data_IF_986489216545
#
_entry.id   IF_986489216545
#
_cell.length_a   1.000
_cell.length_b   1.000
_cell.length_c   1.000
_cell.angle_alpha   90.00
_cell.angle_beta   90.00
_cell.angle_gamma   90.00
#
_symmetry.space_group_name_H-M   'P 1'
#
loop_
_entity.id
_entity.type
_entity.pdbx_description
1 polymer ?
#
# COMPACT_ATOMS: atom_id res chain seq x y z
N UNK A 1 -60.48 -10.65 42.13
CA UNK A 1 -59.71 -9.70 42.27
C UNK A 1 -58.00 -10.18 42.05
N UNK A 2 -57.57 -10.37 40.82
CA UNK A 2 -56.25 -11.06 40.29
C UNK A 2 -55.31 -9.51 40.20
N UNK A 3 -54.29 -9.66 40.43
CA UNK A 3 -53.44 -8.37 40.01
C UNK A 3 -52.51 -9.08 39.24
N UNK A 4 -52.11 -8.61 38.23
CA UNK A 4 -51.29 -8.30 37.29
C UNK A 4 -49.70 -7.74 37.56
N UNK A 5 -48.77 -8.53 37.88
CA UNK A 5 -47.43 -8.16 37.91
C UNK A 5 -47.00 -7.60 36.89
N UNK A 6 -46.69 -7.09 35.77
CA UNK A 6 -45.60 -6.81 35.08
C UNK A 6 -44.21 -6.20 35.49
N UNK A 7 -43.69 -7.72 34.86
CA UNK A 7 -42.33 -7.56 34.49
C UNK A 7 -41.19 -6.95 33.70
N UNK A 8 -41.49 -5.68 34.28
CA UNK A 8 -40.21 -4.81 33.04
C UNK A 8 -38.68 -5.34 32.95
N UNK A 9 -38.03 -6.18 31.68
CA UNK A 9 -37.29 -6.71 31.36
C UNK A 9 -36.36 -5.25 30.73
N UNK A 10 -34.94 -4.51 31.79
CA UNK A 10 -34.48 -3.56 30.86
C UNK A 10 -33.44 -4.13 30.33
N UNK A 11 -33.81 -4.23 28.75
CA UNK A 11 -32.40 -4.83 28.00
C UNK A 11 -31.17 -3.75 27.75
N UNK A 12 -30.26 -3.88 28.81
CA UNK A 12 -28.66 -3.88 28.86
C UNK A 12 -28.05 -4.07 28.10
N UNK A 13 -28.07 -2.82 26.64
CA UNK A 13 -27.17 -3.07 25.63
C UNK A 13 -26.16 -2.82 25.91
N UNK A 14 -25.35 -4.26 25.76
CA UNK A 14 -23.79 -4.54 25.36
C UNK A 14 -23.44 -3.71 24.21
N UNK A 15 -23.07 -2.78 24.34
CA UNK A 15 -21.78 -1.79 23.78
C UNK A 15 -20.90 -2.81 23.01
N UNK A 16 -20.63 -3.46 21.85
CA UNK A 16 -19.38 -4.20 22.01
C UNK A 16 -18.21 -3.04 21.17
N UNK A 17 -17.48 -2.72 22.43
CA UNK A 17 -16.45 -1.41 22.08
C UNK A 17 -15.32 -2.81 20.75
N UNK A 18 -15.56 -2.45 19.48
CA UNK A 18 -14.49 -2.49 18.51
C UNK A 18 -13.45 -2.60 18.72
N UNK A 19 -12.82 -3.20 19.57
CA UNK A 19 -11.47 -2.99 19.91
C UNK A 19 -10.55 -2.74 18.28
N UNK A 20 -9.76 -1.77 18.21
CA UNK A 20 -9.34 -1.40 16.92
C UNK A 20 -8.09 -2.15 17.21
N UNK A 21 -7.99 -3.39 15.83
CA UNK A 21 -6.87 -4.01 15.58
C UNK A 21 -5.81 -3.43 15.58
N UNK A 22 -4.83 -3.85 16.68
CA UNK A 22 -3.78 -3.00 16.35
C UNK A 22 -2.79 -3.28 15.19
N UNK A 23 -2.34 -2.64 14.56
CA UNK A 23 -1.18 -2.32 13.62
C UNK A 23 -0.65 -3.22 13.55
N UNK A 24 0.01 -4.25 13.41
CA UNK A 24 0.97 -5.10 13.25
C UNK A 24 2.20 -4.98 13.29
N UNK A 25 2.40 -3.54 12.81
CA UNK A 25 3.92 -3.16 12.91
C UNK A 25 3.83 -2.03 14.09
N UNK A 26 5.40 -1.60 14.39
CA UNK A 26 5.92 -0.84 15.03
C UNK A 26 5.55 0.95 14.71
N UNK A 27 4.98 2.26 15.29
CA UNK A 27 5.01 3.47 14.43
C UNK A 27 5.93 3.67 13.22
N UNK A 28 7.32 3.41 12.92
CA UNK A 28 7.56 3.87 11.94
C UNK A 28 8.54 2.21 11.14
N UNK A 29 8.46 1.66 10.38
CA UNK A 29 8.68 0.87 9.80
C UNK A 29 9.83 1.32 8.38
N UNK A 30 10.90 0.88 8.10
CA UNK A 30 11.68 1.16 6.95
C UNK A 30 12.53 0.10 6.16
N UNK A 31 12.03 0.18 5.00
CA UNK A 31 13.31 -0.70 4.12
C UNK A 31 14.02 -0.07 3.48
N UNK A 32 15.45 -0.77 3.57
CA UNK A 32 15.87 -0.75 2.60
C UNK A 32 15.70 -0.95 0.84
N UNK A 33 16.13 -0.31 0.20
CA UNK A 33 15.53 -0.78 -1.27
C UNK A 33 17.38 -0.79 -2.18
N UNK A 34 17.06 -2.06 -2.53
CA UNK A 34 17.90 -2.85 -3.60
C UNK A 34 18.02 -2.55 -5.06
N UNK A 35 19.06 -2.17 -6.07
CA UNK A 35 18.57 -2.51 -7.03
C UNK A 35 20.43 -3.15 -7.77
N UNK A 36 19.62 -4.65 -8.28
CA UNK A 36 20.83 -5.85 -8.81
C UNK A 36 21.84 -5.82 -7.66
N UNK A 37 21.03 -5.63 -5.96
CA UNK A 37 22.31 -5.80 -5.04
C UNK A 37 22.94 -4.46 -4.40
N UNK A 38 22.99 -3.52 -5.11
CA UNK A 38 23.25 -2.36 -4.87
C UNK A 38 22.13 -1.13 -4.25
N UNK A 39 22.06 -0.65 -2.88
CA UNK A 39 21.31 0.00 -1.99
C UNK A 39 20.95 1.62 -2.85
N UNK A 40 19.47 1.74 -3.64
CA UNK A 40 19.29 2.87 -4.23
C UNK A 40 18.60 3.69 -3.24
N UNK A 41 17.93 3.16 -2.32
CA UNK A 41 17.14 4.01 -1.47
C UNK A 41 16.56 3.45 0.08
N UNK A 42 15.10 4.23 -0.07
CA UNK A 42 14.63 3.72 1.14
C UNK A 42 12.89 4.01 1.14
N UNK A 43 12.38 3.26 1.86
CA UNK A 43 10.62 3.03 1.69
C UNK A 43 10.64 3.30 3.32
N UNK A 44 10.10 4.15 3.81
CA UNK A 44 9.24 4.33 4.92
C UNK A 44 7.61 4.64 5.34
N UNK A 45 7.11 3.93 6.17
CA UNK A 45 5.72 3.54 6.68
C UNK A 45 5.67 4.53 8.05
N UNK A 46 4.78 5.18 8.33
CA UNK A 46 4.55 5.78 9.34
C UNK A 46 3.15 5.76 9.81
N UNK A 47 3.18 5.46 11.29
CA UNK A 47 1.48 4.74 11.35
C UNK A 47 1.58 5.81 12.88
N UNK A 48 0.41 6.50 12.63
CA UNK A 48 0.34 7.29 13.90
C UNK A 48 -1.90 7.15 14.34
N UNK A 49 -2.16 6.99 14.84
CA UNK A 49 -3.28 6.82 15.67
C UNK A 49 -4.10 8.26 15.88
N UNK A 50 -5.12 8.75 15.45
CA UNK A 50 -5.79 9.95 15.80
C UNK A 50 -7.11 9.86 16.11
N UNK A 51 -7.61 9.42 17.23
CA UNK A 51 -9.03 8.75 17.83
C UNK A 51 -9.37 7.78 17.11
N UNK A 52 -10.89 7.54 16.10
CA UNK A 52 -10.78 6.11 15.65
C UNK A 52 -10.37 6.01 14.44
N UNK A 53 -9.34 6.97 13.68
CA UNK A 53 -8.41 6.89 12.80
C UNK A 53 -7.23 6.43 12.69
N UNK A 54 -6.58 5.61 12.45
CA UNK A 54 -5.14 5.50 11.50
C UNK A 54 -5.01 6.17 10.31
N UNK A 55 -3.56 7.17 10.60
CA UNK A 55 -3.11 8.14 9.30
C UNK A 55 -1.68 6.66 9.11
N UNK A 56 -1.92 6.72 7.60
CA UNK A 56 -0.58 6.13 7.31
C UNK A 56 0.22 6.71 6.41
N UNK A 57 1.52 7.14 6.53
CA UNK A 57 2.09 7.82 5.58
C UNK A 57 3.31 6.88 5.54
N UNK A 58 3.50 6.96 3.78
CA UNK A 58 4.55 6.24 3.34
C UNK A 58 5.22 7.34 2.23
N UNK A 59 6.92 6.86 2.29
CA UNK A 59 7.37 7.45 1.51
C UNK A 59 8.15 6.93 1.17
N UNK A 60 8.72 7.09 -0.26
CA UNK A 60 9.63 6.52 -1.14
C UNK A 60 10.64 7.29 -1.79
N UNK A 61 11.89 6.93 -1.45
CA UNK A 61 13.08 7.88 -2.16
C UNK A 61 13.85 7.08 -2.93
N UNK A 62 14.07 7.09 -4.15
CA UNK A 62 15.09 5.68 -5.06
C UNK A 62 16.12 6.60 -5.89
N UNK A 63 17.19 6.43 -5.83
CA UNK A 63 18.32 7.12 -6.56
C UNK A 63 18.89 6.45 -7.88
N UNK A 64 18.58 5.94 -8.86
CA UNK A 64 19.92 5.03 -9.12
C UNK A 64 21.04 5.60 -10.17
N UNK A 65 21.80 5.56 -9.50
CA UNK A 65 23.58 6.43 -10.32
C UNK A 65 24.58 5.31 -11.53
N UNK A 66 24.79 5.77 -12.46
CA UNK A 66 25.18 5.05 -13.26
C UNK A 66 26.76 6.22 -13.65
N UNK A 67 27.86 5.19 -13.59
CA UNK A 67 28.84 6.19 -13.43
C UNK A 67 29.37 7.71 -12.61
N UNK A 68 28.72 7.02 -11.49
CA UNK A 68 28.24 8.32 -10.45
C UNK A 68 27.79 9.32 -10.61
N UNK A 69 27.01 9.55 -11.57
CA UNK A 69 25.80 10.35 -12.50
C UNK A 69 24.86 9.74 -11.61
N UNK A 70 23.51 10.81 -11.25
CA UNK A 70 22.26 10.62 -11.38
C UNK A 70 21.32 9.92 -12.67
N UNK A 71 21.43 9.03 -13.31
CA UNK A 71 20.42 8.48 -14.07
C UNK A 71 19.31 8.15 -13.89
N UNK A 72 18.42 8.28 -12.83
CA UNK A 72 16.96 7.67 -12.56
C UNK A 72 16.91 8.07 -10.98
N UNK A 73 15.23 8.81 -10.67
CA UNK A 73 14.58 9.77 -9.55
C UNK A 73 13.72 9.02 -9.62
N UNK A 74 13.22 8.76 -8.33
CA UNK A 74 11.67 8.11 -8.12
C UNK A 74 11.57 8.69 -6.18
N UNK A 75 10.77 9.50 -6.39
CA UNK A 75 10.20 10.01 -5.02
C UNK A 75 8.45 9.57 -4.87
N UNK A 76 8.30 9.08 -3.74
CA UNK A 76 6.30 8.80 -3.69
C UNK A 76 6.25 9.67 -2.01
N UNK A 77 5.76 9.86 -2.09
CA UNK A 77 4.62 10.49 -0.50
C UNK A 77 3.46 10.15 -0.97
N UNK A 78 2.71 9.22 0.00
CA UNK A 78 1.24 9.44 0.09
C UNK A 78 0.67 9.57 1.75
N UNK A 79 -0.32 10.15 1.96
CA UNK A 79 -1.06 9.99 3.01
C UNK A 79 -2.61 9.03 3.25
N UNK A 80 -2.60 8.63 4.09
CA UNK A 80 -4.06 7.63 3.72
C UNK A 80 -4.34 7.84 5.15
N UNK A 81 -5.41 7.95 4.99
CA UNK A 81 -7.12 7.71 6.14
C UNK A 81 -7.95 6.60 6.39
N UNK A 82 -7.85 5.81 7.34
CA UNK A 82 -8.26 4.53 7.74
C UNK A 82 -9.63 4.27 9.04
N UNK A 83 -10.44 4.36 8.81
CA UNK A 83 -11.19 3.86 10.06
C UNK A 83 -11.79 2.44 9.62
N UNK A 84 -10.92 1.70 11.28
CA UNK A 84 -10.92 0.30 10.99
C UNK A 84 -10.13 -0.33 9.71
N UNK A 85 -11.05 -1.18 8.64
CA UNK A 85 -10.46 -1.41 7.35
C UNK A 85 -10.66 -1.13 6.77
N UNK A 86 -11.02 0.10 6.97
CA UNK A 86 -11.92 1.35 5.57
C UNK A 86 -10.72 2.39 5.23
N UNK A 87 -10.85 2.77 3.89
CA UNK A 87 -10.25 3.57 3.77
C UNK A 87 -10.61 4.85 3.51
N UNK A 88 -10.60 5.81 4.21
CA UNK A 88 -11.73 6.94 3.97
C UNK A 88 -11.16 8.18 3.03
N UNK A 89 -9.79 8.52 3.26
CA UNK A 89 -8.74 9.43 1.79
C UNK A 89 -7.33 8.52 1.90
N UNK A 90 -6.99 9.09 0.42
CA UNK A 90 -5.80 9.07 0.14
C UNK A 90 -5.64 10.60 -0.80
N UNK A 91 -4.16 10.90 -0.42
CA UNK A 91 -3.64 11.84 -1.25
C UNK A 91 -1.84 11.23 -1.42
N UNK A 92 -1.84 11.30 -2.89
CA UNK A 92 -0.47 10.50 -3.08
C UNK A 92 0.25 11.65 -4.14
N UNK A 93 1.76 12.07 -4.47
CA UNK A 93 2.19 12.41 -5.55
C UNK A 93 3.09 11.49 -5.42
N UNK A 94 4.26 11.62 -6.25
CA UNK A 94 5.05 10.93 -7.39
C UNK A 94 5.57 11.84 -8.29
N UNK A 95 7.15 11.97 -7.87
CA UNK A 95 8.20 12.16 -8.82
C UNK A 95 8.50 10.82 -9.64
N UNK A 96 8.65 10.87 -10.81
CA UNK A 96 9.07 9.86 -11.70
C UNK A 96 10.18 10.73 -13.02
N UNK A 97 11.17 10.18 -12.23
CA UNK A 97 12.36 11.12 -13.53
C UNK A 97 11.85 12.32 -14.19
N UNK A 98 11.27 13.35 -13.03
CA UNK A 98 11.15 14.32 -13.86
C UNK A 98 9.14 14.75 -14.32
N UNK A 99 8.33 13.55 -14.54
CA UNK A 99 6.66 13.64 -14.22
C UNK A 99 6.94 13.46 -13.13
N UNK A 100 5.79 14.11 -12.83
CA UNK A 100 4.92 14.43 -11.37
C UNK A 100 3.70 13.79 -11.77
N UNK A 101 2.79 13.24 -11.01
CA UNK A 101 1.73 12.47 -10.61
C UNK A 101 1.29 13.21 -9.12
N UNK A 102 0.00 13.19 -9.25
CA UNK A 102 -1.14 13.67 -8.00
C UNK A 102 -2.40 12.53 -8.31
N UNK A 103 -2.67 12.28 -6.68
CA UNK A 103 -3.77 11.26 -7.03
C UNK A 103 -4.46 11.72 -5.68
N UNK A 104 -5.84 12.01 -5.90
CA UNK A 104 -6.78 12.04 -4.49
C UNK A 104 -7.77 10.88 -4.34
N UNK A 105 -7.72 9.84 -3.11
CA UNK A 105 -9.31 9.19 -3.27
C UNK A 105 -9.92 9.59 -2.47
N UNK A 106 -11.25 9.57 -2.22
CA UNK A 106 -12.21 9.95 -1.23
C UNK A 106 -13.97 8.79 -0.87
N UNK A 107 -13.20 8.34 -0.07
CA UNK A 107 -15.01 7.04 0.24
C UNK A 107 -16.02 8.31 0.21
N UNK A 108 -16.71 8.01 -0.71
CA UNK A 108 -18.06 8.13 -1.10
C UNK A 108 -19.30 6.85 -0.99
N UNK A 109 -19.89 7.22 0.42
CA UNK A 109 -20.57 5.83 0.30
C UNK A 109 -20.01 4.45 -0.06
N UNK A 110 -20.45 3.80 -0.67
CA UNK A 110 -20.33 2.09 -0.66
C UNK A 110 -18.77 2.52 -2.47
N UNK A 111 -18.47 3.93 -2.51
CA UNK A 111 -17.82 4.14 -3.50
C UNK A 111 -16.36 4.59 -3.30
N UNK A 112 -15.38 4.88 -3.50
CA UNK A 112 -13.97 5.40 -3.67
C UNK A 112 -14.05 6.49 -4.72
N UNK A 113 -13.79 7.59 -5.07
CA UNK A 113 -13.92 8.99 -6.02
C UNK A 113 -12.61 8.95 -6.03
N UNK A 114 -11.67 8.73 -7.03
CA UNK A 114 -10.53 8.78 -7.51
C UNK A 114 -10.41 10.03 -8.36
N UNK A 115 -9.50 10.96 -8.34
CA UNK A 115 -8.90 11.61 -9.42
C UNK A 115 -7.12 11.81 -9.54
N UNK A 116 -6.78 11.86 -10.89
CA UNK A 116 -5.15 11.92 -11.11
C UNK A 116 -4.91 13.33 -11.89
N UNK A 117 -4.16 13.70 -11.27
CA UNK A 117 -3.44 14.48 -12.30
C UNK A 117 -1.75 14.09 -12.89
N UNK A 118 -1.55 14.39 -14.27
CA UNK A 118 0.39 14.20 -14.04
C UNK A 118 0.71 15.92 -15.28
N UNK A 119 1.82 15.86 -14.86
CA UNK A 119 2.89 16.98 -16.03
C UNK A 119 4.09 16.70 -15.88
N UNK A 120 4.68 17.58 -16.73
CA UNK A 120 6.10 16.97 -17.06
C UNK A 120 5.98 16.30 -18.45
N UNK A 121 7.82 16.14 -18.46
CA UNK A 121 8.08 15.27 -19.45
C UNK A 121 7.42 13.62 -19.25
N UNK A 122 6.76 13.26 -20.74
CA UNK A 122 6.57 11.71 -20.73
C UNK A 122 7.87 11.06 -20.76
N UNK A 123 8.20 10.16 -19.48
CA UNK A 123 9.27 9.71 -19.16
C UNK A 123 9.41 8.34 -20.46
N UNK A 124 10.69 8.66 -21.21
CA UNK A 124 10.31 7.52 -22.27
C UNK A 124 10.47 5.63 -21.64
N UNK A 125 10.59 6.11 -20.30
CA UNK A 125 10.53 4.13 -19.75
C UNK A 125 9.32 4.39 -18.32
N UNK A 126 8.08 4.45 -18.44
CA UNK A 126 7.12 4.30 -17.46
C UNK A 126 7.58 2.74 -17.55
N UNK A 127 7.62 2.28 -16.26
CA UNK A 127 7.64 0.84 -15.72
C UNK A 127 7.33 -0.38 -16.40
N UNK A 128 6.37 0.01 -17.24
CA UNK A 128 5.38 -1.23 -18.25
C UNK A 128 5.57 -0.52 -19.43
N UNK A 129 6.16 0.19 -19.99
CA UNK A 129 5.60 0.92 -21.44
C UNK A 129 3.76 2.04 -21.01
N UNK A 130 3.40 1.43 -19.85
CA UNK A 130 2.18 2.33 -19.32
C UNK A 130 2.26 3.60 -19.15
N UNK A 131 1.39 4.38 -20.46
CA UNK A 131 1.41 5.76 -20.57
C UNK A 131 -0.26 6.37 -19.73
N UNK A 132 0.49 6.61 -18.25
CA UNK A 132 -0.86 7.36 -17.95
C UNK A 132 -1.23 8.52 -18.58
N UNK A 133 -2.88 8.39 -18.46
CA UNK A 133 -3.21 10.02 -18.67
C UNK A 133 -3.13 10.93 -17.85
N UNK A 134 -2.83 12.36 -19.02
CA UNK A 134 -2.71 13.65 -17.59
C UNK A 134 -3.34 14.01 -17.07
N UNK A 135 -5.18 13.65 -17.30
CA UNK A 135 -5.90 13.58 -16.41
C UNK A 135 -6.75 12.53 -16.11
N UNK A 136 -7.43 11.60 -15.21
CA UNK A 136 -8.50 10.34 -14.97
C UNK A 136 -9.17 10.62 -13.85
N UNK A 137 -10.59 10.51 -13.80
CA UNK A 137 -11.63 10.04 -12.62
C UNK A 137 -11.76 9.04 -12.68
N UNK A 138 -11.70 8.28 -11.51
CA UNK A 138 -12.47 6.89 -11.23
C UNK A 138 -13.31 6.72 -10.15
N UNK A 139 -14.31 5.63 -10.65
CA UNK A 139 -15.12 5.43 -9.11
C UNK A 139 -14.92 3.86 -9.02
N UNK A 140 -14.23 3.62 -8.02
CA UNK A 140 -14.39 2.28 -8.03
C UNK A 140 -15.25 2.48 -6.43
N UNK A 141 -15.36 0.63 -6.18
CA UNK A 141 -15.88 -0.18 -4.93
C UNK A 141 -14.97 0.43 -3.79
N UNK A 142 -15.66 1.08 -2.62
CA UNK A 142 -15.14 1.45 -1.60
C UNK A 142 -14.07 0.63 -0.68
N UNK A 143 -14.29 -0.68 -0.86
CA UNK A 143 -13.39 -1.75 -0.46
C UNK A 143 -11.99 -1.93 -1.30
N UNK A 144 -11.56 -1.19 -2.54
CA UNK A 144 -10.25 -1.16 -3.46
C UNK A 144 -9.74 -0.61 -2.33
N UNK A 145 -8.34 -1.35 -2.26
CA UNK A 145 -7.15 -1.39 -1.47
C UNK A 145 -6.14 -0.54 -2.64
N UNK A 146 -5.80 0.32 -1.75
CA UNK A 146 -4.35 1.05 -2.69
C UNK A 146 -3.09 0.23 -2.17
N UNK A 147 -2.13 0.67 -3.59
CA UNK A 147 -0.54 -0.02 -3.70
C UNK A 147 0.19 0.12 -2.93
N UNK A 148 -0.34 1.11 -1.75
CA UNK A 148 0.61 0.77 -0.45
C UNK A 148 1.29 -0.10 0.46
N UNK A 149 0.85 -1.51 0.13
CA UNK A 149 1.50 -2.84 0.10
C UNK A 149 1.85 -3.08 1.71
N UNK A 150 1.56 -2.20 2.81
CA UNK A 150 1.77 -2.37 4.28
C UNK A 150 0.11 -3.42 4.69
N UNK A 151 -0.52 -3.41 4.31
CA UNK A 151 -2.09 -3.98 4.83
C UNK A 151 -2.65 -4.99 3.99
N UNK A 152 -2.34 -6.35 4.61
CA UNK A 152 -2.13 -7.81 4.27
C UNK A 152 -3.33 -7.53 3.60
N UNK A 153 -4.60 -7.28 3.82
CA UNK A 153 -5.66 -7.54 2.89
C UNK A 153 -5.42 -7.17 1.33
N UNK A 154 -4.83 -6.74 0.82
CA UNK A 154 -4.12 -6.37 -0.50
C UNK A 154 -3.91 -7.56 -1.09
N UNK A 155 -3.10 -8.78 -0.63
CA UNK A 155 -3.04 -9.80 -0.99
C UNK A 155 -4.28 -10.84 -1.61
N UNK A 156 -5.41 -10.55 -0.85
CA UNK A 156 -6.40 -10.54 -1.38
C UNK A 156 -7.57 -10.06 -2.42
N UNK A 157 -7.13 -9.21 -2.95
CA UNK A 157 -7.53 -8.03 -4.06
C UNK A 157 -7.30 -8.66 -5.15
N UNK A 158 -8.08 -8.91 -6.31
CA UNK A 158 -8.40 -8.71 -7.80
C UNK A 158 -7.94 -7.56 -8.58
N UNK A 159 -8.39 -6.56 -7.80
CA UNK A 159 -8.52 -5.11 -8.42
C UNK A 159 -7.73 -4.20 -6.96
N UNK A 160 -6.93 -3.09 -7.86
CA UNK A 160 -5.91 -2.33 -6.54
C UNK A 160 -5.89 -0.96 -7.36
N UNK A 161 -5.92 0.09 -5.99
CA UNK A 161 -5.83 1.31 -6.79
C UNK A 161 -4.44 1.48 -6.89
N UNK A 162 -3.80 2.21 -7.99
CA UNK A 162 -2.82 2.21 -8.08
C UNK A 162 -2.19 3.39 -7.79
N UNK A 163 -1.71 4.03 -6.33
CA UNK A 163 -0.95 5.18 -5.89
C UNK A 163 -0.51 5.89 -6.59
N UNK A 164 -0.16 5.30 -7.44
CA UNK A 164 1.15 6.57 -8.76
C UNK A 164 0.25 6.92 -9.43
N UNK A 165 -0.46 6.33 -9.96
CA UNK A 165 -1.51 6.71 -11.42
C UNK A 165 -3.17 6.97 -11.27
N UNK A 166 -3.55 6.83 -10.03
CA UNK A 166 -5.32 7.08 -9.78
C UNK A 166 -5.74 5.80 -10.58
N UNK A 167 -5.09 5.23 -11.08
CA UNK A 167 -6.40 4.09 -11.73
C UNK A 167 -6.38 2.55 -11.31
N UNK A 168 -7.66 2.36 -11.35
CA UNK A 168 -7.33 0.11 -10.97
C UNK A 168 -6.36 -0.42 -11.75
N UNK A 169 -5.49 -1.28 -11.35
CA UNK A 169 -4.48 -2.54 -11.34
C UNK A 169 -5.59 -3.66 -11.15
N UNK A 170 -5.49 -4.51 -12.10
CA UNK A 170 -6.27 -5.44 -12.47
C UNK A 170 -4.99 -6.77 -12.29
N UNK A 171 -5.06 -7.36 -11.05
CA UNK A 171 -4.02 -8.36 -10.38
C UNK A 171 -4.26 -10.18 -10.26
N UNK A 172 -3.95 -10.76 -10.46
CA UNK A 172 -3.94 -12.29 -10.04
C UNK A 172 -2.99 -12.50 -9.19
N UNK A 173 -3.28 -13.33 -7.78
CA UNK A 173 -2.64 -13.31 -6.98
C UNK A 173 -2.40 -14.80 -6.52
N UNK A 174 -1.08 -15.43 -6.86
CA UNK A 174 -0.73 -16.62 -5.97
C UNK A 174 -0.14 -16.98 -4.51
N UNK A 175 -0.15 -17.53 -3.86
CA UNK A 175 -0.13 -17.48 -2.92
C UNK A 175 0.65 -18.90 -2.79
N UNK A 176 2.09 -18.83 -2.49
CA UNK A 176 3.17 -19.66 -2.05
C UNK A 176 3.20 -20.37 -0.87
N UNK A 177 4.11 -21.28 -0.60
CA UNK A 177 4.34 -22.03 0.71
C UNK A 177 5.08 -20.61 1.84
N UNK A 178 5.43 -21.06 2.83
CA UNK A 178 6.17 -20.07 3.43
C UNK A 178 7.36 -20.54 3.58
N UNK A 179 8.72 -19.69 3.67
CA UNK A 179 9.38 -19.70 3.31
C UNK A 179 10.83 -18.79 4.11
N UNK A 180 11.94 -19.02 4.74
CA UNK A 180 12.10 -18.34 5.73
C UNK A 180 12.93 -17.06 3.94
N UNK A 181 12.69 -15.89 4.93
CA UNK A 181 13.27 -14.70 4.08
C UNK A 181 14.35 -13.88 4.71
N UNK A 182 15.30 -12.95 4.35
CA UNK A 182 16.26 -12.48 5.11
C UNK A 182 15.90 -11.21 5.27
N UNK A 183 16.00 -10.79 6.45
CA UNK A 183 15.77 -9.06 6.67
C UNK A 183 17.04 -8.87 7.06
N UNK A 184 16.81 -7.17 7.61
CA UNK A 184 17.98 -6.24 8.25
C UNK A 184 18.87 -7.39 9.57
N UNK A 185 17.23 -7.86 10.38
CA UNK A 185 17.93 -8.34 11.80
C UNK A 185 17.20 -10.27 11.61
N UNK A 186 18.08 -10.65 10.46
CA UNK A 186 17.90 -12.35 10.62
C UNK A 186 16.66 -12.44 9.79
N UNK A 187 16.92 -13.87 9.44
CA UNK A 187 15.71 -14.72 8.45
C UNK A 187 14.26 -14.54 9.34
N UNK A 188 13.22 -14.31 8.70
CA UNK A 188 11.90 -14.52 8.69
C UNK A 188 11.32 -15.31 8.32
N UNK A 189 10.39 -16.04 8.90
CA UNK A 189 9.76 -17.06 7.98
C UNK A 189 8.33 -16.23 7.70
N UNK A 190 7.87 -16.28 6.00
CA UNK A 190 7.06 -15.25 5.64
C UNK A 190 6.25 -16.09 4.43
N UNK A 191 5.52 -15.85 4.31
CA UNK A 191 4.38 -16.48 2.61
C UNK A 191 4.38 -15.39 1.63
N UNK A 192 5.20 -16.47 0.38
CA UNK A 192 5.20 -15.31 -0.85
C UNK A 192 4.13 -15.35 -1.32
N UNK A 193 3.72 -14.16 -1.72
CA UNK A 193 2.14 -13.96 -2.54
C UNK A 193 2.83 -13.06 -4.02
N UNK A 194 2.80 -13.71 -5.27
CA UNK A 194 3.14 -13.67 -6.41
C UNK A 194 2.18 -12.67 -7.64
N UNK A 195 2.42 -11.78 -8.04
CA UNK A 195 1.17 -10.80 -8.44
C UNK A 195 1.48 -10.86 -9.92
N UNK A 196 0.58 -10.83 -10.83
CA UNK A 196 0.40 -11.19 -12.06
C UNK A 196 -0.41 -10.14 -12.56
N UNK A 197 -0.34 -9.66 -14.10
CA UNK A 197 -1.29 -8.81 -14.37
C UNK A 197 -0.47 -7.05 -14.87
N UNK A 198 -1.81 -6.16 -14.51
CA UNK A 198 -1.37 -4.90 -14.65
C UNK A 198 0.08 -4.57 -13.42
N UNK A 199 0.32 -5.36 -12.81
CA UNK A 199 1.64 -5.31 -11.48
C UNK A 199 2.22 -6.64 -11.42
N UNK A 200 3.52 -6.90 -11.36
CA UNK A 200 4.21 -8.02 -11.52
C UNK A 200 4.90 -7.55 -10.44
N UNK A 201 4.95 -8.36 -9.44
CA UNK A 201 5.80 -8.42 -8.23
C UNK A 201 5.73 -9.60 -7.44
N UNK A 202 6.59 -9.63 -6.53
CA UNK A 202 6.21 -11.10 -5.25
C UNK A 202 6.61 -10.37 -3.90
N UNK A 203 5.45 -10.16 -2.85
CA UNK A 203 5.46 -9.67 -1.49
C UNK A 203 5.56 -10.95 -0.36
N UNK A 204 6.32 -10.62 0.55
CA UNK A 204 6.20 -11.84 1.32
C UNK A 204 5.63 -11.05 2.60
N UNK A 205 4.99 -11.97 3.40
CA UNK A 205 3.53 -11.43 5.05
C UNK A 205 4.15 -12.36 5.62
N UNK A 206 4.90 -12.12 6.83
CA UNK A 206 5.18 -12.96 8.15
C UNK A 206 3.40 -13.27 8.85
N UNK A 207 3.20 -14.08 9.77
CA UNK A 207 2.39 -14.82 10.33
C UNK A 207 1.08 -14.13 10.70
N UNK A 208 1.67 -12.31 11.03
CA UNK A 208 1.37 -11.39 11.44
C UNK A 208 0.85 -10.93 10.71
N UNK A 209 0.79 -10.97 8.90
CA UNK A 209 0.67 -9.98 8.28
C UNK A 209 1.31 -9.05 8.00
N UNK A 210 2.31 -8.77 8.70
CA UNK A 210 3.29 -7.76 8.38
C UNK A 210 3.95 -7.94 6.85
N UNK A 211 3.89 -7.42 6.29
CA UNK A 211 5.21 -6.98 4.45
C UNK A 211 6.75 -7.41 5.57
N UNK A 212 7.43 -8.11 4.71
CA UNK A 212 9.05 -7.94 5.55
C UNK A 212 9.63 -8.10 4.49
N UNK A 213 9.20 -8.32 2.82
CA UNK A 213 9.96 -8.46 1.74
C UNK A 213 9.19 -8.06 0.49
N UNK A 214 9.62 -7.73 -0.65
CA UNK A 214 9.22 -7.76 -1.66
C UNK A 214 9.89 -7.38 -2.85
N UNK A 215 9.60 -7.73 -4.33
CA UNK A 215 10.56 -7.74 -5.14
C UNK A 215 9.50 -7.53 -6.72
N UNK A 216 10.38 -6.39 -6.86
CA UNK A 216 9.73 -5.91 -8.65
C UNK A 216 10.88 -6.11 -9.64
N UNK A 217 10.07 -6.29 -10.96
CA UNK A 217 11.29 -6.28 -12.13
C UNK A 217 11.19 -5.10 -12.41
N UNK A 218 11.96 -4.34 -13.12
CA UNK A 218 12.15 -2.99 -13.24
C UNK A 218 12.38 -3.45 -14.85
N UNK A 219 11.51 -1.86 -15.80
CA UNK A 219 12.11 -2.10 -17.06
C UNK A 219 12.55 -2.57 -17.60
N UNK A 220 13.71 -2.56 -17.27
CA UNK A 220 15.59 -2.74 -17.79
C UNK A 220 15.64 -3.93 -17.19
N UNK A 221 14.42 -4.92 -16.83
CA UNK A 221 15.54 -6.48 -16.42
C UNK A 221 16.18 -6.58 -14.99
N UNK A 222 16.33 -5.03 -14.90
CA UNK A 222 16.72 -5.51 -13.06
C UNK A 222 15.82 -5.98 -11.91
N UNK A 223 16.36 -6.03 -11.33
CA UNK A 223 14.94 -6.71 -9.95
C UNK A 223 15.49 -5.72 -8.87
N UNK A 224 14.26 -5.36 -8.66
CA UNK A 224 14.51 -3.63 -7.54
C UNK A 224 13.97 -5.00 -6.48
N UNK A 225 14.16 -5.02 -4.74
CA UNK A 225 14.02 -5.62 -3.87
C UNK A 225 14.05 -4.68 -2.93
N UNK A 226 12.84 -5.12 -2.05
CA UNK A 226 12.65 -4.19 -0.46
C UNK A 226 13.21 -5.15 0.57
N UNK A 227 13.62 -4.64 1.34
CA UNK A 227 14.00 -5.39 2.30
C UNK A 227 14.01 -4.97 3.56
N UNK A 228 13.15 -5.22 4.78
CA UNK A 228 12.59 -4.61 6.60
C UNK A 228 14.11 -4.79 7.14
N UNK A 229 14.29 -3.41 7.39
CA UNK A 229 14.76 -3.28 8.54
C UNK A 229 15.24 -3.69 9.62
N UNK A 230 13.67 -3.83 10.37
CA UNK A 230 13.95 -3.83 11.71
C UNK A 230 13.55 -5.19 12.39
#
# INVERSE_FOLDING_TARGET
MSKWLALSIALVGMGSSAVAQDAPYPPVVTFAVFRNGENVGKHVITFQQKGDSRIVTVDADITVKAMGVKAYHYAHHSNEVWVGDQLQSLQATTEDNGRKFSVSAQRVGANLKVEHTSTGPVASAAYDGFQAPDVSRETLPASTMPTSLWNFRYAKQSTLLNTQYGIPSRVTVVQGSPELVQTAKGKVEATRYTYSGDLRMSLWYDSRGRWVKGTFAAFDGSTVEYVLQE
#
